data_IF_736613630659
#
_entry.id   IF_736613630659
#
_cell.length_a   1.000
_cell.length_b   1.000
_cell.length_c   1.000
_cell.angle_alpha   90.00
_cell.angle_beta   90.00
_cell.angle_gamma   90.00
#
_symmetry.space_group_name_H-M   'P 1'
#
loop_
_entity.id
_entity.type
_entity.pdbx_description
1 polymer ?
#
# COMPACT_ATOMS: atom_id res chain seq x y z
N UNK A 1 -52.82 39.33 -35.06
CA UNK A 1 -51.98 39.77 -34.67
C UNK A 1 -50.81 38.53 -34.85
N UNK A 2 -50.53 38.04 -36.07
CA UNK A 2 -49.61 36.47 -36.19
C UNK A 2 -48.03 37.28 -35.89
N UNK A 3 -47.39 36.67 -35.32
CA UNK A 3 -45.90 36.85 -35.30
C UNK A 3 -45.25 36.09 -36.20
N UNK A 4 -44.52 36.20 -36.65
CA UNK A 4 -43.65 35.23 -38.16
C UNK A 4 -42.69 34.56 -37.42
N UNK A 5 -42.11 33.16 -37.65
CA UNK A 5 -41.58 32.03 -37.70
C UNK A 5 -40.24 32.70 -37.40
N UNK A 6 -39.14 32.52 -36.49
CA UNK A 6 -37.87 33.19 -36.23
C UNK A 6 -36.77 32.33 -36.98
N UNK A 7 -36.21 33.00 -37.89
CA UNK A 7 -35.00 32.97 -38.45
C UNK A 7 -34.21 31.18 -37.94
N UNK A 8 -33.24 30.28 -38.92
CA UNK A 8 -32.26 29.57 -38.49
C UNK A 8 -31.30 30.12 -37.98
N UNK A 9 -30.88 29.50 -36.79
CA UNK A 9 -29.40 29.88 -36.05
C UNK A 9 -28.18 29.47 -37.36
N UNK A 10 -27.35 30.08 -37.40
CA UNK A 10 -26.20 29.68 -38.35
C UNK A 10 -25.49 29.00 -37.35
N UNK A 11 -24.68 27.78 -38.20
CA UNK A 11 -23.63 26.95 -37.57
C UNK A 11 -22.92 27.67 -37.73
N UNK A 12 -22.21 27.39 -36.41
CA UNK A 12 -20.85 28.02 -35.77
C UNK A 12 -19.99 26.53 -36.74
N UNK A 13 -19.32 26.53 -37.28
CA UNK A 13 -17.89 25.74 -37.18
C UNK A 13 -17.33 26.06 -35.95
N UNK A 14 -16.31 25.42 -35.49
CA UNK A 14 -14.64 25.23 -35.24
C UNK A 14 -14.94 24.94 -33.53
N UNK A 15 -14.48 24.05 -32.97
CA UNK A 15 -13.29 24.04 -31.83
C UNK A 15 -12.66 22.93 -32.44
N UNK A 16 -11.66 22.91 -32.64
CA UNK A 16 -10.61 21.88 -32.79
C UNK A 16 -10.11 21.48 -31.04
N UNK A 17 -9.80 20.35 -31.05
CA UNK A 17 -9.56 20.19 -29.44
C UNK A 17 -7.98 20.64 -29.53
N UNK A 18 -7.73 21.69 -28.37
CA UNK A 18 -6.93 21.97 -27.88
C UNK A 18 -5.66 21.10 -27.59
N UNK A 19 -4.50 21.27 -28.50
CA UNK A 19 -3.29 20.35 -28.67
C UNK A 19 -2.78 20.13 -27.91
N UNK A 20 -2.40 18.68 -26.99
CA UNK A 20 -1.90 18.11 -25.92
C UNK A 20 -0.56 19.05 -25.88
N UNK A 21 -0.47 20.02 -24.98
CA UNK A 21 0.65 20.24 -24.00
C UNK A 21 1.31 19.44 -23.47
N UNK A 22 2.43 18.86 -24.49
CA UNK A 22 3.44 18.03 -24.04
C UNK A 22 3.98 18.62 -22.73
N UNK A 23 3.54 18.71 -21.12
CA UNK A 23 3.99 18.93 -20.08
C UNK A 23 5.81 17.96 -19.99
N UNK A 24 6.66 18.63 -20.88
CA UNK A 24 7.68 18.25 -20.04
C UNK A 24 8.52 18.95 -18.91
N UNK A 25 7.99 17.90 -17.90
CA UNK A 25 8.19 18.29 -16.32
C UNK A 25 9.29 17.50 -16.61
N UNK A 26 10.45 17.72 -16.74
CA UNK A 26 11.38 16.59 -15.94
C UNK A 26 11.62 17.36 -14.27
N UNK A 27 11.16 15.77 -13.77
CA UNK A 27 11.24 15.94 -12.36
C UNK A 27 12.31 15.53 -11.99
N UNK A 28 13.22 16.59 -11.80
CA UNK A 28 14.77 16.59 -11.14
C UNK A 28 14.73 15.35 -10.54
N UNK A 29 15.46 14.47 -10.15
CA UNK A 29 15.30 13.20 -9.23
C UNK A 29 15.96 13.75 -8.23
N UNK A 30 14.95 13.96 -6.97
CA UNK A 30 15.62 14.09 -5.46
C UNK A 30 15.86 13.04 -4.86
N UNK A 31 17.41 13.19 -4.79
CA UNK A 31 18.13 12.46 -3.82
C UNK A 31 17.19 11.55 -2.56
N UNK A 32 16.99 10.83 -2.41
CA UNK A 32 16.02 10.77 -0.78
C UNK A 32 17.34 10.05 -0.20
N UNK A 33 17.32 10.46 1.21
CA UNK A 33 18.56 11.05 1.95
C UNK A 33 18.58 8.84 2.08
N UNK A 34 20.25 8.88 2.54
CA UNK A 34 20.80 7.82 3.01
C UNK A 34 20.56 7.51 4.26
N UNK A 35 20.50 5.95 4.83
CA UNK A 35 20.45 5.72 6.41
C UNK A 35 21.32 4.69 6.14
N UNK A 36 22.63 4.58 7.14
CA UNK A 36 23.41 3.13 7.17
C UNK A 36 22.73 2.76 8.38
N UNK A 37 23.17 1.36 8.35
CA UNK A 37 23.22 0.21 9.36
C UNK A 37 22.68 -1.27 9.00
N UNK A 38 23.66 -2.31 9.17
CA UNK A 38 23.86 -3.59 9.26
C UNK A 38 23.41 -4.29 10.52
N UNK A 39 22.48 -5.52 10.26
CA UNK A 39 22.75 -6.78 10.70
C UNK A 39 22.09 -7.10 12.40
N UNK A 40 21.72 -6.31 13.00
CA UNK A 40 20.57 -6.83 14.22
C UNK A 40 19.21 -5.92 13.86
N UNK A 41 17.94 -5.82 13.49
CA UNK A 41 16.84 -4.93 13.06
C UNK A 41 16.26 -4.74 14.48
N UNK A 42 16.57 -5.27 15.31
CA UNK A 42 15.89 -5.24 16.95
C UNK A 42 16.48 -4.13 17.69
N UNK A 43 16.35 -2.76 18.37
CA UNK A 43 16.90 -1.88 18.61
C UNK A 43 17.47 -0.68 17.49
N UNK A 44 17.59 -0.86 16.67
CA UNK A 44 18.14 0.04 15.47
C UNK A 44 17.16 1.39 14.92
N UNK A 45 17.71 2.34 14.68
CA UNK A 45 16.82 3.51 14.59
C UNK A 45 17.28 3.67 13.20
N UNK A 46 16.15 3.90 12.35
CA UNK A 46 15.85 4.37 11.11
C UNK A 46 15.56 5.31 11.16
N UNK A 47 16.43 6.26 10.29
CA UNK A 47 16.11 7.48 10.17
C UNK A 47 16.00 7.90 8.65
N UNK A 48 14.62 8.85 8.42
CA UNK A 48 14.52 8.84 7.27
C UNK A 48 13.77 10.51 6.70
N UNK A 49 14.08 10.70 5.90
CA UNK A 49 13.42 12.24 5.52
C UNK A 49 12.21 12.49 4.80
N UNK A 50 11.22 12.47 4.81
CA UNK A 50 9.70 12.49 3.98
C UNK A 50 9.63 14.13 3.32
N UNK A 51 9.63 13.85 1.78
CA UNK A 51 9.27 15.16 1.29
C UNK A 51 7.84 15.58 1.89
N UNK A 52 7.84 16.64 2.17
CA UNK A 52 6.40 17.43 2.41
C UNK A 52 5.94 17.09 0.98
N UNK A 53 4.30 17.06 1.27
CA UNK A 53 3.54 17.65 0.23
C UNK A 53 3.22 18.94 -0.10
N UNK A 54 2.10 18.91 -1.03
CA UNK A 54 1.92 20.49 -1.19
C UNK A 54 2.41 21.54 -0.76
N UNK A 55 4.09 21.79 -0.88
CA UNK A 55 4.70 22.84 -0.32
C UNK A 55 5.60 22.95 1.35
N UNK A 56 4.71 22.03 1.91
CA UNK A 56 5.44 21.18 3.41
C UNK A 56 6.76 21.39 3.25
N UNK A 57 7.30 21.73 4.42
CA UNK A 57 9.06 21.33 4.61
C UNK A 57 9.37 19.88 4.96
N UNK A 58 10.32 19.32 4.27
CA UNK A 58 10.56 18.28 4.44
C UNK A 58 10.91 17.74 6.19
N UNK A 59 10.45 16.64 6.55
CA UNK A 59 9.93 16.18 7.84
C UNK A 59 11.41 14.85 7.84
N UNK A 60 12.16 14.77 9.22
CA UNK A 60 12.82 13.55 9.00
C UNK A 60 12.02 13.16 10.50
N UNK A 61 11.63 11.97 9.78
CA UNK A 61 11.02 10.38 10.88
C UNK A 61 12.12 9.79 11.26
N UNK A 62 11.50 8.84 12.22
CA UNK A 62 12.73 8.28 12.82
C UNK A 62 11.96 6.72 13.31
N UNK A 63 12.36 5.26 13.16
CA UNK A 63 11.41 4.34 13.25
C UNK A 63 12.48 3.66 14.35
N UNK A 64 12.09 3.38 15.43
CA UNK A 64 12.66 2.31 16.02
C UNK A 64 12.27 1.05 15.93
N UNK A 65 13.39 -0.14 15.30
CA UNK A 65 12.57 -1.27 14.60
C UNK A 65 12.50 -2.46 16.49
N UNK A 66 11.26 -2.83 16.61
CA UNK A 66 10.87 -3.34 17.30
C UNK A 66 11.31 -5.01 17.44
N UNK A 67 10.65 -5.76 16.50
CA UNK A 67 10.54 -7.11 16.26
C UNK A 67 10.68 -7.45 14.71
N UNK A 68 10.90 -8.77 14.43
CA UNK A 68 10.67 -9.30 13.42
C UNK A 68 9.43 -10.02 13.15
N UNK A 69 8.03 -9.36 12.75
CA UNK A 69 7.09 -10.16 12.86
C UNK A 69 6.50 -10.81 11.30
N UNK A 70 7.32 -10.95 9.89
CA UNK A 70 7.82 -11.78 8.69
C UNK A 70 8.88 -11.73 8.34
N UNK A 71 9.11 -13.25 7.82
CA UNK A 71 10.00 -13.19 6.94
C UNK A 71 9.61 -13.73 5.68
N UNK A 72 10.14 -13.48 4.13
CA UNK A 72 9.21 -14.55 3.19
C UNK A 72 10.52 -13.67 2.08
N UNK A 73 9.95 -14.47 0.79
CA UNK A 73 11.21 -15.10 -0.41
C UNK A 73 10.87 -12.88 -1.42
N UNK A 74 10.57 -12.17 -0.26
CA UNK A 74 10.32 -10.84 -1.20
C UNK A 74 11.38 -9.68 0.06
N UNK A 75 11.91 -10.69 1.39
CA UNK A 75 12.46 -9.74 2.41
C UNK A 75 11.80 -9.89 3.95
N UNK A 76 11.99 -8.81 4.57
CA UNK A 76 11.51 -8.79 6.16
C UNK A 76 10.90 -8.11 6.38
N UNK A 77 9.45 -7.88 6.91
CA UNK A 77 8.78 -7.57 7.81
C UNK A 77 8.98 -7.12 9.42
N UNK A 78 9.11 -5.64 9.72
CA UNK A 78 9.72 -5.78 10.97
C UNK A 78 8.32 -4.99 11.71
N UNK A 79 8.31 -4.58 12.96
CA UNK A 79 7.51 -3.79 13.39
C UNK A 79 8.48 -2.82 14.54
N UNK A 80 7.66 -1.46 14.03
CA UNK A 80 9.05 -0.41 14.63
C UNK A 80 8.03 0.18 15.03
N UNK A 81 8.31 1.32 16.09
CA UNK A 81 7.50 2.17 16.66
C UNK A 81 7.76 3.90 15.89
N UNK A 82 7.14 4.77 15.41
CA UNK A 82 7.72 6.02 14.80
C UNK A 82 7.95 7.16 16.25
N UNK A 83 9.20 7.06 16.16
CA UNK A 83 9.12 8.06 17.53
C UNK A 83 9.03 9.46 17.31
N UNK A 84 8.50 9.93 16.88
CA UNK A 84 7.45 11.40 16.72
C UNK A 84 6.46 11.34 16.82
N UNK A 85 5.88 10.05 16.42
CA UNK A 85 3.86 9.95 16.96
C UNK A 85 4.02 9.12 18.12
N UNK A 86 4.83 8.42 17.82
CA UNK A 86 4.58 6.94 19.26
C UNK A 86 3.85 6.09 18.54
N UNK A 87 3.37 5.94 17.70
CA UNK A 87 2.88 5.28 16.32
C UNK A 87 3.26 3.69 16.07
N UNK A 88 2.86 2.61 16.55
CA UNK A 88 3.28 1.37 15.81
C UNK A 88 3.20 1.47 14.42
N UNK A 89 3.85 0.89 13.42
CA UNK A 89 3.63 0.32 12.29
C UNK A 89 4.49 -0.86 11.76
N UNK A 90 4.00 -1.38 10.90
CA UNK A 90 4.63 -2.53 10.14
C UNK A 90 6.02 -1.67 8.63
N UNK A 91 7.37 -2.19 8.90
CA UNK A 91 8.04 -1.80 8.21
C UNK A 91 8.50 -3.24 7.07
N UNK A 92 7.90 -3.53 5.89
CA UNK A 92 8.01 -4.14 4.61
C UNK A 92 9.85 -3.82 3.93
N UNK A 93 11.19 -4.39 4.58
CA UNK A 93 12.02 -4.19 3.98
C UNK A 93 12.22 -4.67 2.82
N UNK A 94 12.38 -4.58 1.48
CA UNK A 94 12.64 -5.57 0.01
C UNK A 94 13.83 -5.06 -0.86
N UNK A 95 14.37 -6.01 -1.18
CA UNK A 95 16.22 -6.02 -1.83
C UNK A 95 15.04 -4.70 -3.12
N UNK A 96 15.80 -4.05 -3.46
CA UNK A 96 15.14 -3.49 -4.93
C UNK A 96 16.28 -3.15 -5.33
N UNK A 97 16.19 -3.86 -7.23
CA UNK A 97 16.88 -3.48 -8.63
C UNK A 97 16.41 -1.75 -8.82
N UNK A 98 17.33 -1.29 -8.96
CA UNK A 98 17.55 0.29 -9.40
C UNK A 98 16.77 0.10 -11.17
N UNK A 99 16.94 -0.82 -11.62
CA UNK A 99 16.63 -0.61 -13.37
C UNK A 99 14.98 -0.66 -13.04
N UNK A 100 13.83 -1.24 -12.31
CA UNK A 100 12.61 -1.43 -11.89
C UNK A 100 11.86 -1.00 -11.26
N UNK A 101 10.92 -0.48 -11.45
CA UNK A 101 9.64 0.56 -10.70
C UNK A 101 9.14 -0.92 -9.75
N UNK A 102 9.25 -0.79 -8.58
CA UNK A 102 8.37 -1.59 -7.61
C UNK A 102 7.29 -1.80 -7.63
N UNK A 103 6.28 -3.49 -7.91
CA UNK A 103 4.89 -3.06 -8.25
C UNK A 103 4.50 -3.05 -7.40
N UNK A 104 4.84 -3.57 -6.32
CA UNK A 104 3.49 -3.85 -5.23
C UNK A 104 3.52 -2.63 -4.07
N UNK A 105 4.77 -1.30 -4.48
CA UNK A 105 4.42 -0.17 -4.18
C UNK A 105 3.72 0.56 -5.38
N UNK A 106 3.18 0.67 -6.50
CA UNK A 106 2.54 1.26 -7.33
C UNK A 106 1.12 1.12 -7.20
N UNK A 107 0.69 -0.67 -6.74
CA UNK A 107 -0.73 -1.13 -5.86
C UNK A 107 -0.72 -0.34 -4.84
N UNK A 108 0.10 -0.71 -4.05
CA UNK A 108 -0.69 0.10 -2.19
C UNK A 108 -0.72 1.25 -2.85
N UNK A 109 0.22 2.63 -3.87
CA UNK A 109 -0.62 4.09 -3.70
C UNK A 109 -1.91 4.03 -4.25
N UNK A 110 -2.58 3.30 -5.14
CA UNK A 110 -3.64 3.28 -5.13
C UNK A 110 -4.64 3.05 -5.13
N UNK A 111 -4.34 2.13 -3.44
CA UNK A 111 -5.59 1.43 -2.72
C UNK A 111 -5.71 2.05 -1.95
N UNK A 112 -6.89 2.27 -1.14
CA UNK A 112 -7.41 2.83 0.28
C UNK A 112 -8.70 2.49 0.18
N UNK A 113 -9.18 1.30 1.36
CA UNK A 113 -10.04 1.05 1.84
C UNK A 113 -9.72 0.26 3.29
N UNK A 114 -10.73 0.41 3.84
CA UNK A 114 -10.61 -0.13 5.66
C UNK A 114 -10.04 -1.59 5.68
N UNK A 115 -10.52 -2.34 4.67
CA UNK A 115 -10.28 -3.58 5.08
C UNK A 115 -8.91 -4.21 3.25
N UNK A 116 -7.98 -3.05 3.48
CA UNK A 116 -7.08 -3.34 2.90
C UNK A 116 -5.97 -2.73 3.85
N UNK A 117 -4.40 -2.89 3.58
CA UNK A 117 -3.57 -2.72 4.11
C UNK A 117 -2.78 -1.28 3.82
N UNK A 118 -2.78 -0.09 4.63
CA UNK A 118 -2.69 1.18 3.91
C UNK A 118 -1.25 1.29 3.97
N UNK A 119 -0.49 1.75 2.93
CA UNK A 119 0.47 2.50 2.76
C UNK A 119 1.00 4.04 3.42
N UNK A 120 1.36 4.17 4.09
CA UNK A 120 1.62 5.53 5.02
C UNK A 120 2.52 6.54 3.82
N UNK A 121 3.61 5.60 3.83
CA UNK A 121 5.16 6.44 3.09
C UNK A 121 5.96 4.95 2.92
N UNK A 122 7.08 5.64 2.25
CA UNK A 122 8.15 4.13 1.64
C UNK A 122 9.42 5.25 1.67
N UNK A 123 10.77 4.60 1.77
CA UNK A 123 11.54 5.50 1.53
C UNK A 123 12.86 4.17 1.10
N UNK A 124 13.86 5.06 0.65
CA UNK A 124 14.84 3.85 0.33
C UNK A 124 16.06 3.48 1.21
N UNK A 125 16.79 2.77 1.73
CA UNK A 125 18.02 2.73 2.13
C UNK A 125 19.02 1.85 1.63
N UNK A 126 20.40 2.06 2.07
CA UNK A 126 21.62 1.62 1.47
C UNK A 126 22.22 0.71 2.64
N UNK A 127 22.74 -0.17 2.05
CA UNK A 127 23.68 -0.95 3.25
C UNK A 127 25.34 -0.73 2.95
N UNK A 128 26.02 -1.28 3.44
CA UNK A 128 27.29 -0.99 3.28
C UNK A 128 27.90 -1.71 2.24
N UNK A 129 27.29 -2.73 1.44
CA UNK A 129 27.72 -3.19 0.25
C UNK A 129 27.21 -2.88 -0.76
N UNK A 130 26.63 -1.16 -0.46
CA UNK A 130 25.98 -0.86 -1.99
C UNK A 130 24.63 -1.62 -2.34
N UNK A 131 24.12 -2.08 -1.45
CA UNK A 131 22.48 -2.67 -1.85
C UNK A 131 21.52 -1.94 -1.45
N UNK A 132 20.62 -1.53 -2.91
CA UNK A 132 19.59 -1.10 -1.92
C UNK A 132 18.42 -1.55 -1.72
N UNK A 133 17.73 -0.86 -0.98
CA UNK A 133 16.53 -1.94 -0.15
C UNK A 133 15.57 -0.74 -0.19
N UNK A 134 13.80 -1.08 -0.77
CA UNK A 134 13.06 0.23 -0.51
C UNK A 134 12.69 -0.64 0.62
N UNK A 135 11.98 0.15 1.40
CA UNK A 135 10.89 0.17 2.54
C UNK A 135 9.94 0.75 2.65
N UNK A 136 8.68 0.09 2.55
CA UNK A 136 7.25 0.52 2.82
C UNK A 136 7.24 0.31 4.41
N UNK A 137 6.63 1.86 4.57
CA UNK A 137 6.21 1.87 6.12
C UNK A 137 4.52 2.13 5.84
N UNK A 138 4.08 0.61 6.87
CA UNK A 138 2.71 0.51 6.41
C UNK A 138 1.99 0.63 7.65
N UNK A 139 0.84 0.99 8.34
CA UNK A 139 0.13 0.62 9.19
C UNK A 139 0.34 -0.81 10.24
N UNK A 140 0.06 -0.93 11.02
CA UNK A 140 0.28 -2.27 12.26
C UNK A 140 -1.00 -2.76 12.31
N UNK A 141 -1.24 -3.99 12.14
CA UNK A 141 -2.07 -4.87 12.79
C UNK A 141 -1.71 -6.01 13.75
N UNK A 142 -2.00 -6.22 14.84
CA UNK A 142 -1.23 -7.26 15.40
C UNK A 142 -1.06 -9.19 15.22
N UNK A 143 -2.49 -9.16 14.81
CA UNK A 143 -2.34 -10.42 14.19
C UNK A 143 -2.98 -11.01 13.08
N UNK A 144 -2.06 -11.96 12.49
CA UNK A 144 -3.06 -13.14 11.04
C UNK A 144 -3.76 -13.66 11.33
N UNK A 145 -4.70 -13.74 11.45
CA UNK A 145 -6.02 -14.97 10.56
C UNK A 145 -5.34 -16.60 11.00
N UNK A 146 -4.07 -16.84 10.35
CA UNK A 146 -3.46 -17.81 10.56
C UNK A 146 -3.36 -17.99 12.16
N UNK A 147 -2.62 -16.70 12.92
CA UNK A 147 -2.26 -17.14 14.46
C UNK A 147 -3.47 -17.28 15.34
N UNK A 148 -4.77 -16.33 14.58
CA UNK A 148 -5.85 -16.83 15.67
C UNK A 148 -6.89 -17.71 14.94
N UNK A 149 -6.32 -18.53 13.98
CA UNK A 149 -6.84 -19.74 13.87
C UNK A 149 -6.01 -21.33 14.74
N UNK A 150 -4.78 -20.81 14.83
CA UNK A 150 -3.77 -21.41 15.14
C UNK A 150 -3.84 -21.45 16.60
N UNK A 151 -4.13 -20.49 17.65
CA UNK A 151 -4.87 -20.39 18.77
C UNK A 151 -6.24 -21.07 18.97
N UNK A 152 -7.16 -21.24 18.00
CA UNK A 152 -8.36 -22.23 18.26
C UNK A 152 -7.90 -23.69 18.60
N UNK A 153 -7.37 -23.54 17.26
CA UNK A 153 -7.04 -25.35 16.85
C UNK A 153 -6.29 -25.55 18.17
N UNK A 154 -5.03 -24.83 18.85
CA UNK A 154 -4.42 -25.55 20.16
C UNK A 154 -5.26 -25.78 21.23
N UNK A 155 -6.53 -25.19 21.23
CA UNK A 155 -6.84 -25.08 22.37
C UNK A 155 -7.97 -26.39 22.50
N UNK A 156 -8.23 -26.83 21.31
CA UNK A 156 -9.21 -28.03 20.79
C UNK A 156 -10.88 -27.26 20.62
N UNK A 157 -10.60 -25.73 20.51
CA UNK A 157 -11.51 -25.01 20.52
C UNK A 157 -11.86 -25.17 18.76
N UNK A 158 -13.14 -24.58 18.62
CA UNK A 158 -13.86 -23.89 16.72
C UNK A 158 -13.62 -22.34 17.32
N UNK A 159 -13.43 -21.71 16.22
CA UNK A 159 -13.92 -20.44 16.30
C UNK A 159 -15.20 -20.08 16.31
N UNK A 160 -15.78 -19.33 16.99
CA UNK A 160 -16.93 -19.22 17.28
C UNK A 160 -17.50 -18.08 15.44
N UNK A 161 -19.14 -19.06 15.04
CA UNK A 161 -19.27 -18.74 13.38
C UNK A 161 -19.48 -17.09 13.64
N UNK A 162 -19.78 -16.47 14.50
CA UNK A 162 -19.90 -14.58 14.35
C UNK A 162 -18.44 -14.18 14.10
N UNK A 163 -17.09 -14.46 14.62
CA UNK A 163 -16.10 -14.18 14.06
C UNK A 163 -16.20 -14.82 12.66
N UNK A 164 -16.15 -16.04 12.39
CA UNK A 164 -15.92 -16.86 10.74
C UNK A 164 -16.40 -15.48 9.59
N UNK A 165 -18.02 -15.60 10.24
CA UNK A 165 -18.88 -14.49 9.39
C UNK A 165 -18.67 -12.58 9.28
N UNK A 166 -17.38 -12.55 10.47
CA UNK A 166 -17.47 -11.03 10.52
C UNK A 166 -16.06 -11.17 9.59
N UNK A 167 -15.13 -11.85 10.32
CA UNK A 167 -13.91 -11.71 8.90
C UNK A 167 -14.00 -12.05 7.62
N UNK A 168 -14.93 -13.48 7.31
CA UNK A 168 -15.08 -13.63 5.97
C UNK A 168 -15.64 -12.43 4.86
N UNK A 169 -16.65 -11.58 5.93
CA UNK A 169 -17.68 -10.78 5.03
C UNK A 169 -16.14 -9.36 5.08
N UNK A 170 -15.45 -8.83 5.64
CA UNK A 170 -14.30 -8.05 6.01
C UNK A 170 -13.60 -7.94 4.71
N UNK A 171 -13.01 -9.50 4.30
CA UNK A 171 -12.33 -10.15 3.46
C UNK A 171 -12.91 -10.05 2.55
N UNK A 172 -13.78 -10.14 2.01
CA UNK A 172 -14.53 -10.63 0.72
C UNK A 172 -14.97 -8.99 0.22
N UNK A 173 -15.23 -8.01 1.11
CA UNK A 173 -15.40 -6.60 1.22
C UNK A 173 -14.18 -6.20 0.84
N UNK A 174 -12.85 -6.47 1.08
CA UNK A 174 -11.27 -5.56 0.53
C UNK A 174 -11.12 -7.00 -0.69
N UNK A 175 -11.74 -7.74 -1.09
CA UNK A 175 -11.90 -8.14 -2.30
C UNK A 175 -12.31 -7.92 -3.49
N UNK A 176 -13.71 -7.45 -2.91
CA UNK A 176 -14.78 -6.80 -4.12
C UNK A 176 -13.94 -5.04 -4.29
N UNK A 177 -13.24 -4.20 -3.14
CA UNK A 177 -12.82 -3.15 -4.01
C UNK A 177 -11.56 -3.64 -4.89
N UNK A 178 -10.73 -4.33 -4.20
CA UNK A 178 -9.17 -3.90 -4.85
C UNK A 178 -9.56 -5.25 -6.79
N UNK A 179 -10.66 -5.37 -6.94
CA UNK A 179 -10.93 -6.13 -8.26
C UNK A 179 -11.76 -5.24 -9.05
N UNK A 180 -12.63 -4.14 -8.37
CA UNK A 180 -13.34 -3.35 -9.09
C UNK A 180 -12.75 -1.93 -9.27
N UNK A 181 -12.27 -1.54 -8.20
CA UNK A 181 -11.64 -0.07 -8.41
C UNK A 181 -10.42 -0.01 -9.21
N UNK A 182 -9.37 -0.34 -8.32
CA UNK A 182 -7.87 -0.98 -9.02
C UNK A 182 -7.65 -1.98 -10.34
N UNK A 183 -8.87 -3.09 -10.12
CA UNK A 183 -8.66 -3.78 -11.17
C UNK A 183 -7.38 -5.14 -10.79
N UNK A 184 -7.25 -5.39 -9.48
CA UNK A 184 -6.37 -5.87 -9.07
C UNK A 184 -6.41 -7.13 -8.74
N UNK A 185 -6.13 -8.19 -9.18
CA UNK A 185 -5.78 -9.55 -8.50
C UNK A 185 -4.95 -9.76 -7.43
N UNK A 186 -5.36 -10.14 -6.15
CA UNK A 186 -4.53 -10.39 -5.01
C UNK A 186 -3.22 -11.72 -5.54
N UNK A 187 -3.93 -12.87 -6.14
CA UNK A 187 -3.24 -14.01 -6.22
C UNK A 187 -2.56 -14.68 -4.80
N UNK A 188 -2.51 -14.27 -3.88
CA UNK A 188 -1.94 -14.93 -2.69
C UNK A 188 -2.63 -14.52 -1.34
N UNK A 189 -3.95 -14.82 -1.82
CA UNK A 189 -5.00 -15.68 -0.67
C UNK A 189 -5.18 -16.42 0.72
N UNK A 190 -4.42 -16.43 1.74
CA UNK A 190 -3.99 -17.29 2.34
C UNK A 190 -4.59 -16.77 4.04
N UNK A 191 -4.38 -17.68 5.42
CA UNK A 191 -5.12 -16.75 6.31
C UNK A 191 -3.55 -16.19 7.06
N UNK A 192 -2.67 -16.34 6.36
CA UNK A 192 -1.18 -15.50 6.66
C UNK A 192 -1.25 -13.81 6.23
N UNK A 193 -2.11 -13.70 5.17
CA UNK A 193 -1.64 -12.66 4.38
C UNK A 193 -3.18 -11.44 4.70
N UNK A 194 -4.26 -12.15 5.95
CA UNK A 194 -5.21 -11.59 6.48
C UNK A 194 -4.91 -11.29 7.67
N UNK A 195 -4.33 -9.61 7.95
CA UNK A 195 -4.75 -9.21 9.20
C UNK A 195 -6.07 -9.28 10.34
N UNK A 196 -5.84 -9.44 11.16
CA UNK A 196 -6.80 -9.04 12.24
C UNK A 196 -5.99 -8.37 13.53
N UNK A 197 -7.14 -7.24 13.96
CA UNK A 197 -7.17 -7.31 15.26
C UNK A 197 -8.54 -7.94 15.91
N UNK A 198 -7.41 -8.44 17.05
CA UNK A 198 -8.57 -9.29 17.65
C UNK A 198 -9.47 -8.30 19.22
N UNK A 199 -8.99 -6.97 19.29
CA UNK A 199 -9.42 -6.03 20.59
C UNK A 199 -10.82 -5.68 19.17
N UNK A 200 -10.40 -4.96 17.87
CA UNK A 200 -11.85 -4.29 17.28
C UNK A 200 -12.51 -5.07 16.03
N UNK A 201 -11.76 -6.65 16.10
CA UNK A 201 -12.11 -7.72 14.95
C UNK A 201 -11.89 -7.06 13.16
N UNK A 202 -11.10 -5.73 13.41
CA UNK A 202 -10.80 -5.18 11.96
C UNK A 202 -10.15 -6.39 11.47
N UNK A 203 -10.26 -6.50 10.44
CA UNK A 203 -9.69 -7.16 9.10
C UNK A 203 -9.13 -6.29 8.20
N UNK A 204 -7.56 -6.38 7.79
CA UNK A 204 -7.17 -5.74 6.48
C UNK A 204 -6.10 -7.28 5.64
N UNK A 205 -6.18 -6.68 4.40
CA UNK A 205 -5.63 -7.65 3.54
C UNK A 205 -4.48 -7.21 3.06
N UNK A 206 -3.28 -8.02 3.47
CA UNK A 206 -2.08 -7.38 3.04
C UNK A 206 -0.88 -8.14 2.36
N UNK A 207 -0.04 -8.06 2.04
CA UNK A 207 1.08 -8.81 0.87
C UNK A 207 0.58 -8.63 -0.30
N UNK A 208 0.42 -7.78 -0.85
CA UNK A 208 0.78 -7.92 -2.50
C UNK A 208 1.61 -7.78 -3.48
N UNK A 209 3.02 -8.56 -3.16
CA UNK A 209 3.74 -8.62 -4.07
C UNK A 209 3.91 -9.81 -4.62
N UNK A 210 2.89 -10.71 -5.18
CA UNK A 210 1.89 -11.44 -5.99
C UNK A 210 1.22 -10.96 -7.02
N UNK A 211 0.23 -9.48 -6.18
CA UNK A 211 -0.57 -8.94 -6.58
C UNK A 211 -0.39 -8.58 -8.39
N UNK A 212 -1.53 -8.54 -9.32
CA UNK A 212 -1.74 -8.08 -10.47
C UNK A 212 -2.89 -7.48 -11.10
N UNK A 213 -2.50 -6.26 -11.34
CA UNK A 213 -3.67 -5.80 -12.52
C UNK A 213 -3.97 -6.40 -13.38
N UNK A 214 -5.09 -7.16 -13.81
CA UNK A 214 -6.02 -7.98 -14.69
C UNK A 214 -6.62 -6.79 -15.64
N UNK A 215 -6.03 -6.73 -16.92
CA UNK A 215 -6.56 -5.92 -18.25
C UNK A 215 -7.86 -7.06 -18.45
N UNK A 216 -8.76 -6.75 -18.46
CA UNK A 216 -10.21 -7.21 -19.04
C UNK A 216 -9.94 -6.96 -20.33
N UNK A 217 -9.42 -8.20 -21.11
CA UNK A 217 -9.54 -8.18 -22.59
C UNK A 217 -11.23 -7.76 -23.11
N UNK A 218 -11.81 -6.71 -23.22
CA UNK A 218 -12.95 -6.38 -23.71
C UNK A 218 -12.72 -7.67 -25.12
N UNK A 219 -13.68 -8.94 -25.17
CA UNK A 219 -13.82 -9.33 -26.40
C UNK A 219 -14.95 -8.77 -27.33
N UNK A 220 -14.49 -7.84 -28.22
CA UNK A 220 -15.37 -7.40 -29.21
C UNK A 220 -16.19 -8.49 -30.02
#
# INVERSE_FOLDING_TARGET
>A
MDQPAPAPEPMLLDAQPPAAVACDKKQQEGEAPYAEGNDAVTGHIISTTIGGKNGEPKRTISYMAERVVGTGSFGIVFQAKCLETGETVAIKKVLQDRRYKNRELQLMRAMDHPNVISLKHCFFSTTSRDELFLNLVMEYVPETLYRVLKHYSNANHRMPLIYVKLYMYQLFRGLAYIHTVPGVCHRDVKPQNVLVDPLTHQVKLCDFGSAKTLTILAVD
#
